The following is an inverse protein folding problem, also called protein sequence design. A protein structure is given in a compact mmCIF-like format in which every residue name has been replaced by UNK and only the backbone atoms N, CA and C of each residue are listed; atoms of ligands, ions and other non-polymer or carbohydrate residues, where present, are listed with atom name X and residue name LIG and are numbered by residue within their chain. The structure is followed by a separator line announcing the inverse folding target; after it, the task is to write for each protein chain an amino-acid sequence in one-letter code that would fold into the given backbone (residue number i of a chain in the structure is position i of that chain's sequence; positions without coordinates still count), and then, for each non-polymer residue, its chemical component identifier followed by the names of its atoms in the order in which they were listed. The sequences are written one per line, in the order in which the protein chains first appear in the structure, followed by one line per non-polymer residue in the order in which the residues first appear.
data_IF_783451671901
#
_entry.id   IF_783451671901
#
_cell.length_a   1.000
_cell.length_b   1.000
_cell.length_c   1.000
_cell.angle_alpha   90.00
_cell.angle_beta   90.00
_cell.angle_gamma   90.00
#
_symmetry.space_group_name_H-M   'P 1'
#
loop_
_entity.id
_entity.type
_entity.pdbx_description
1 polymer ?
#
# COMPACT_ATOMS: atom_id res chain seq x y z
N UNK A 1 -6.16 -7.32 18.81
CA UNK A 1 -4.96 -6.90 19.50
C UNK A 1 -3.63 -7.66 18.46
N UNK A 2 -2.75 -6.99 17.96
CA UNK A 2 -1.94 -7.41 16.92
C UNK A 2 -0.75 -8.19 17.34
N UNK A 3 -0.96 -8.74 18.42
CA UNK A 3 0.27 -9.56 19.08
C UNK A 3 -0.10 -10.87 19.18
N UNK A 4 -1.58 -11.13 19.67
CA UNK A 4 -2.06 -12.17 19.35
C UNK A 4 -3.46 -12.98 18.62
N UNK A 5 -3.39 -12.32 17.60
CA UNK A 5 -4.45 -12.30 16.36
C UNK A 5 -5.63 -12.37 16.92
N UNK A 6 -6.08 -12.23 17.97
CA UNK A 6 -7.23 -11.68 18.73
C UNK A 6 -8.28 -10.71 18.48
N UNK A 7 -9.43 -11.02 18.16
CA UNK A 7 -10.50 -9.96 18.18
C UNK A 7 -11.56 -10.03 19.15
N UNK A 8 -11.49 -8.76 19.86
CA UNK A 8 -12.93 -8.48 20.88
C UNK A 8 -13.49 -7.79 20.29
N UNK A 9 -14.82 -8.35 20.43
CA UNK A 9 -15.95 -8.05 20.44
C UNK A 9 -16.93 -7.35 21.00
N UNK A 10 -16.78 -5.96 21.31
CA UNK A 10 -18.56 -5.63 22.53
C UNK A 10 -19.20 -5.69 22.25
N UNK A 11 -20.18 -6.54 22.58
CA UNK A 11 -21.94 -6.07 22.02
C UNK A 11 -23.09 -6.03 23.15
N UNK A 12 -23.73 -5.75 23.12
CA UNK A 12 -25.05 -5.07 23.57
C UNK A 12 -26.08 -6.14 23.26
N UNK A 13 -26.30 -7.29 22.66
CA UNK A 13 -27.03 -8.18 21.43
C UNK A 13 -26.73 -9.43 22.23
N UNK A 14 -28.10 -10.40 22.71
CA UNK A 14 -27.55 -11.94 22.91
C UNK A 14 -26.43 -12.37 22.13
N UNK A 15 -25.43 -13.09 22.90
CA UNK A 15 -24.33 -13.71 21.84
C UNK A 15 -24.67 -14.91 20.88
N UNK A 16 -25.72 -15.35 20.97
CA UNK A 16 -26.34 -16.53 20.15
C UNK A 16 -26.56 -15.67 18.81
N UNK A 17 -27.32 -14.42 18.76
CA UNK A 17 -27.50 -13.41 17.49
C UNK A 17 -25.43 -12.97 16.78
N UNK A 18 -24.74 -12.74 17.92
CA UNK A 18 -23.30 -12.63 17.30
C UNK A 18 -22.48 -13.50 16.86
N UNK A 19 -22.86 -14.49 17.45
CA UNK A 19 -22.18 -15.64 16.89
C UNK A 19 -22.64 -16.47 15.64
N UNK A 20 -24.41 -16.13 15.71
CA UNK A 20 -24.68 -16.95 13.88
C UNK A 20 -23.90 -14.90 12.65
N UNK A 21 -24.12 -14.19 13.35
CA UNK A 21 -24.05 -13.34 12.58
C UNK A 21 -22.27 -13.25 12.21
N UNK A 22 -21.57 -13.74 13.04
CA UNK A 22 -20.39 -13.96 12.53
C UNK A 22 -19.74 -15.09 12.12
N UNK A 23 -20.62 -16.46 11.79
CA UNK A 23 -20.52 -17.51 10.86
C UNK A 23 -20.92 -17.22 10.02
N UNK A 24 -22.03 -16.50 9.40
CA UNK A 24 -22.87 -16.25 7.99
C UNK A 24 -21.90 -14.93 7.65
N UNK A 25 -20.70 -14.04 8.20
CA UNK A 25 -19.96 -13.72 7.59
C UNK A 25 -18.30 -13.90 6.46
N UNK A 26 -18.69 -13.53 5.60
CA UNK A 26 -17.86 -13.77 4.60
C UNK A 26 -17.04 -12.71 3.80
N UNK A 27 -15.46 -12.84 4.20
CA UNK A 27 -14.63 -11.66 3.24
C UNK A 27 -15.52 -11.06 2.27
N UNK A 28 -15.06 -12.77 1.55
CA UNK A 28 -15.74 -12.03 -0.16
C UNK A 28 -16.19 -11.09 -0.18
N UNK A 29 -17.66 -11.37 0.50
CA UNK A 29 -18.88 -11.24 0.36
C UNK A 29 -18.58 -9.24 0.78
N UNK A 30 -17.80 -8.76 1.71
CA UNK A 30 -17.72 -7.90 2.16
C UNK A 30 -16.78 -7.17 1.51
N UNK A 31 -15.77 -7.73 0.87
CA UNK A 31 -15.44 -7.11 0.17
C UNK A 31 -15.59 -6.81 -1.64
N UNK A 32 -16.55 -7.31 -2.12
CA UNK A 32 -17.42 -7.03 -3.19
C UNK A 32 -17.56 -6.15 -2.99
N UNK A 33 -18.66 -6.09 -1.09
CA UNK A 33 -19.65 -4.66 -0.68
C UNK A 33 -18.66 -3.20 -0.34
N UNK A 34 -17.34 -3.20 -0.48
CA UNK A 34 -16.73 -2.28 -0.41
C UNK A 34 -16.83 -2.11 0.87
N UNK A 35 -16.73 -3.03 2.08
CA UNK A 35 -17.37 -2.80 3.22
C UNK A 35 -15.61 -3.46 3.76
N UNK A 36 -14.84 -3.30 3.10
CA UNK A 36 -12.97 -4.05 3.49
C UNK A 36 -12.73 -2.95 3.14
N UNK A 37 -11.61 -2.14 3.11
CA UNK A 37 -10.98 -1.25 2.59
C UNK A 37 -9.49 -2.04 1.66
N UNK A 38 -9.52 -1.27 0.25
CA UNK A 38 -8.92 -2.59 -0.43
C UNK A 38 -7.14 -2.60 0.37
N UNK A 39 -6.98 -1.93 0.85
CA UNK A 39 -4.90 -1.61 1.35
C UNK A 39 -5.47 -1.83 3.08
N UNK A 40 -5.44 -2.78 3.72
CA UNK A 40 -5.45 -3.14 4.86
C UNK A 40 -3.43 -2.72 5.21
N UNK A 41 -2.84 -1.84 5.82
CA UNK A 41 -1.41 -1.76 5.83
C UNK A 41 -0.17 -2.64 5.77
N UNK A 42 -1.01 -3.85 6.75
CA UNK A 42 -0.56 -5.00 6.84
C UNK A 42 -0.44 -5.59 5.06
N UNK A 43 -1.45 -5.70 4.72
CA UNK A 43 -1.49 -6.56 3.26
C UNK A 43 -0.54 -5.72 2.36
N UNK A 44 -0.65 -4.60 2.54
CA UNK A 44 0.43 -3.33 1.23
C UNK A 44 1.88 -3.54 2.00
N UNK A 45 2.36 -3.72 3.43
CA UNK A 45 3.13 -4.56 3.65
C UNK A 45 3.90 -6.27 2.92
N UNK A 46 2.65 -6.67 2.81
CA UNK A 46 3.37 -7.88 2.59
C UNK A 46 3.48 -8.23 1.13
N UNK A 47 2.67 -7.66 0.52
CA UNK A 47 2.53 -7.15 -0.64
C UNK A 47 3.90 -6.76 -1.55
N UNK A 48 4.27 -5.65 -0.08
CA UNK A 48 5.83 -5.46 -0.79
C UNK A 48 7.04 -6.25 -0.80
N UNK A 49 6.90 -6.71 0.46
CA UNK A 49 7.97 -7.58 1.11
C UNK A 49 8.01 -8.90 -0.09
N UNK A 50 7.02 -9.43 -0.42
CA UNK A 50 6.73 -10.46 -1.06
C UNK A 50 7.36 -10.45 -2.41
N UNK A 51 6.90 -9.10 -3.42
CA UNK A 51 7.78 -8.31 -4.35
C UNK A 51 9.41 -8.15 -4.51
N UNK A 52 9.97 -7.73 -3.32
CA UNK A 52 11.00 -7.63 -2.67
C UNK A 52 11.41 -8.42 -2.75
N UNK A 53 11.52 -10.00 -2.08
CA UNK A 53 12.25 -11.29 -2.04
C UNK A 53 11.70 -11.94 -2.98
N UNK A 54 10.90 -11.72 -4.23
CA UNK A 54 11.15 -12.35 -5.46
C UNK A 54 11.85 -12.13 -6.39
N UNK A 55 11.78 -10.21 -6.75
CA UNK A 55 12.54 -9.64 -7.85
C UNK A 55 13.86 -9.41 -6.98
N UNK A 56 14.47 -10.24 -5.77
CA UNK A 56 15.85 -10.32 -5.12
C UNK A 56 16.37 -11.83 -5.58
N UNK A 57 15.73 -12.86 -4.75
CA UNK A 57 15.70 -13.98 -5.31
C UNK A 57 15.68 -14.54 -6.97
N UNK A 58 15.04 -13.93 -7.49
CA UNK A 58 15.45 -13.82 -9.05
C UNK A 58 16.19 -13.36 -9.65
N UNK A 59 16.61 -12.24 -8.96
CA UNK A 59 17.67 -11.14 -9.63
C UNK A 59 18.83 -12.16 -9.27
N UNK A 60 19.45 -12.32 -8.11
CA UNK A 60 20.69 -13.72 -7.49
C UNK A 60 20.08 -14.81 -8.55
N UNK A 61 19.52 -15.67 -8.26
CA UNK A 61 19.31 -16.84 -8.85
C UNK A 61 19.57 -16.77 -10.75
N UNK A 62 19.36 -15.48 -10.96
CA UNK A 62 19.86 -15.43 -12.66
C UNK A 62 21.13 -15.14 -12.47
N UNK A 63 21.84 -14.55 -11.70
CA UNK A 63 22.98 -14.38 -11.74
C UNK A 63 24.32 -15.86 -11.33
N UNK A 64 23.28 -16.88 -10.71
CA UNK A 64 24.06 -17.63 -10.00
C UNK A 64 23.92 -18.96 -11.27
N UNK A 65 22.90 -19.01 -11.67
CA UNK A 65 22.25 -20.52 -12.73
C UNK A 65 22.28 -19.97 -14.29
N UNK A 66 22.38 -18.42 -14.36
CA UNK A 66 22.72 -18.24 -16.12
C UNK A 66 23.82 -18.56 -16.66
N UNK A 67 24.19 -18.79 -17.82
CA UNK A 67 25.12 -18.07 -18.35
C UNK A 67 25.20 -16.79 -18.70
N UNK A 68 26.24 -16.26 -19.24
CA UNK A 68 26.65 -14.71 -19.11
C UNK A 68 25.86 -14.39 -20.62
N UNK A 69 26.06 -15.35 -21.76
CA UNK A 69 25.25 -14.57 -23.22
C UNK A 69 23.60 -14.55 -22.82
N UNK A 70 22.53 -16.09 -22.21
CA UNK A 70 21.65 -15.46 -22.10
C UNK A 70 21.44 -14.34 -20.61
N UNK A 71 22.24 -13.72 -19.39
CA UNK A 71 22.47 -12.88 -18.75
C UNK A 71 22.56 -11.36 -19.78
N UNK A 72 22.93 -11.68 -20.89
CA UNK A 72 23.16 -10.80 -21.67
C UNK A 72 21.76 -10.26 -22.34
N UNK A 73 21.14 -11.33 -23.36
CA UNK A 73 20.06 -10.64 -23.65
C UNK A 73 18.88 -10.51 -22.90
N UNK A 74 18.54 -10.68 -21.77
CA UNK A 74 17.85 -10.73 -20.83
C UNK A 74 17.87 -9.01 -20.58
N UNK A 75 19.31 -8.76 -20.20
CA UNK A 75 19.92 -7.02 -19.90
C UNK A 75 19.49 -6.53 -21.28
N UNK A 76 19.68 -6.82 -22.54
CA UNK A 76 19.19 -6.24 -23.62
C UNK A 76 17.48 -5.89 -23.58
N UNK A 77 17.30 -7.32 -23.58
CA UNK A 77 15.31 -7.26 -23.47
C UNK A 77 15.04 -6.21 -22.31
N UNK A 78 15.54 -6.11 -21.00
CA UNK A 78 14.99 -5.17 -19.72
C UNK A 78 15.10 -4.04 -20.22
N UNK A 79 16.33 -3.38 -21.11
CA UNK A 79 16.68 -1.78 -21.34
C UNK A 79 15.63 -1.45 -22.33
N UNK A 80 15.45 -2.35 -22.97
CA UNK A 80 14.14 -1.09 -24.10
C UNK A 80 13.31 -0.59 -23.31
N UNK A 81 13.01 -0.70 -22.02
CA UNK A 81 11.71 -0.20 -21.15
C UNK A 81 12.08 1.42 -20.62
N UNK A 82 13.48 1.14 -20.54
CA UNK A 82 14.52 2.23 -19.73
C UNK A 82 14.85 3.52 -20.98
N UNK A 83 15.26 2.37 -21.92
CA UNK A 83 15.89 3.67 -23.11
C UNK A 83 14.15 4.36 -23.70
N UNK A 84 13.34 3.43 -23.73
CA UNK A 84 12.04 4.23 -24.13
C UNK A 84 11.60 5.35 -23.27
N UNK A 85 11.58 4.86 -22.02
CA UNK A 85 11.28 6.03 -21.07
C UNK A 85 12.25 7.31 -21.40
N UNK A 86 13.14 6.95 -20.88
CA UNK A 86 14.27 8.54 -20.60
C UNK A 86 14.40 8.81 -22.57
N UNK A 87 14.34 8.40 -23.62
CA UNK A 87 13.85 9.09 -25.29
C UNK A 87 12.48 9.51 -25.06
N UNK A 88 11.56 9.17 -24.44
CA UNK A 88 10.17 9.82 -24.20
C UNK A 88 10.09 11.02 -23.86
N UNK A 89 10.85 10.84 -22.81
CA UNK A 89 11.52 12.44 -21.56
C UNK A 89 11.83 13.78 -22.39
N UNK A 90 13.15 12.77 -22.87
CA UNK A 90 13.90 14.06 -24.09
C UNK A 90 13.20 14.70 -25.14
N UNK A 91 12.57 13.68 -26.01
CA UNK A 91 11.45 14.04 -26.82
C UNK A 91 10.60 15.47 -26.25
N UNK A 92 9.80 15.31 -25.25
CA UNK A 92 8.81 16.01 -24.65
C UNK A 92 9.82 17.48 -23.97
N UNK A 93 11.05 17.58 -24.34
CA UNK A 93 11.74 18.56 -23.22
C UNK A 93 12.60 18.49 -22.08
N UNK A 94 12.00 17.28 -21.31
CA UNK A 94 12.29 17.01 -19.73
C UNK A 94 13.32 16.84 -19.74
N UNK A 95 14.11 17.06 -18.71
CA UNK A 95 15.13 16.08 -17.93
C UNK A 95 14.80 15.43 -16.50
N UNK A 96 14.24 14.38 -16.65
CA UNK A 96 13.94 13.40 -15.59
C UNK A 96 14.98 12.74 -15.37
N UNK A 97 14.72 12.17 -14.29
CA UNK A 97 15.39 11.13 -13.43
C UNK A 97 15.23 9.73 -14.79
N UNK A 98 14.03 9.53 -15.51
CA UNK A 98 14.51 8.55 -16.56
C UNK A 98 15.45 8.87 -17.57
N UNK A 99 15.98 10.27 -18.13
CA UNK A 99 16.97 10.29 -18.60
C UNK A 99 18.30 9.84 -18.24
N UNK A 100 18.66 10.08 -16.86
CA UNK A 100 19.59 9.37 -16.22
C UNK A 100 19.55 8.34 -16.20
N UNK A 101 18.58 7.63 -16.04
CA UNK A 101 18.66 5.80 -15.83
C UNK A 101 19.14 5.56 -17.07
N UNK A 102 18.20 5.61 -18.34
CA UNK A 102 18.62 5.59 -19.81
C UNK A 102 19.71 5.68 -20.14
N UNK A 103 20.97 6.77 -19.89
CA UNK A 103 21.69 6.94 -20.27
C UNK A 103 22.89 6.34 -19.03
N UNK A 104 22.71 5.99 -17.98
CA UNK A 104 23.50 4.77 -17.09
C UNK A 104 23.31 3.37 -17.85
N UNK A 105 21.96 3.12 -18.36
CA UNK A 105 22.18 1.78 -18.73
C UNK A 105 22.78 1.67 -20.41
N UNK A 106 22.17 2.65 -21.03
CA UNK A 106 22.97 2.88 -22.28
C UNK A 106 24.51 2.82 -22.09
N UNK A 107 25.09 3.64 -21.44
CA UNK A 107 27.00 3.34 -21.22
C UNK A 107 27.05 2.25 -20.86
N UNK A 108 26.47 1.03 -20.05
CA UNK A 108 26.65 -0.18 -19.84
C UNK A 108 26.70 -0.88 -20.77
N UNK A 109 25.82 -0.84 -21.85
CA UNK A 109 25.22 -1.20 -22.54
C UNK A 109 26.09 -1.45 -24.09
N UNK A 110 26.68 -0.31 -24.26
CA UNK A 110 27.89 0.22 -24.78
C UNK A 110 28.75 -0.43 -24.42
N UNK A 111 29.28 -0.49 -22.93
CA UNK A 111 30.68 -1.10 -23.04
C UNK A 111 30.65 -2.40 -23.05
N UNK A 112 29.22 -3.19 -23.20
CA UNK A 112 29.15 -4.81 -23.26
C UNK A 112 29.69 -5.42 -22.01
N UNK A 113 28.93 -4.55 -20.53
CA UNK A 113 28.93 -4.53 -19.24
C UNK A 113 27.46 -5.06 -19.13
N UNK A 114 26.84 -6.42 -19.31
CA UNK A 114 25.90 -6.33 -19.56
C UNK A 114 25.40 -6.80 -17.39
N UNK A 115 26.54 -7.46 -17.15
CA UNK A 115 26.53 -7.39 -15.56
C UNK A 115 26.12 -6.28 -14.84
N UNK A 116 26.95 -5.48 -15.14
CA UNK A 116 26.61 -3.82 -14.42
C UNK A 116 25.46 -3.36 -14.47
N UNK A 117 25.14 -3.33 -16.27
CA UNK A 117 23.80 -2.75 -16.81
C UNK A 117 22.51 -3.75 -15.84
N UNK A 118 22.73 -5.15 -16.12
CA UNK A 118 21.53 -5.81 -15.29
C UNK A 118 21.51 -5.42 -13.44
N UNK A 119 22.51 -5.27 -13.15
CA UNK A 119 22.58 -4.52 -11.76
C UNK A 119 21.91 -3.68 -11.54
N UNK A 120 21.91 -2.50 -12.07
CA UNK A 120 21.92 -1.01 -12.86
C UNK A 120 20.39 -1.01 -12.88
N UNK A 121 19.36 -1.66 -13.38
CA UNK A 121 18.57 -2.25 -13.87
C UNK A 121 16.92 -3.09 -12.62
N UNK A 122 17.88 -3.08 -12.02
CA UNK A 122 18.12 -4.01 -10.50
C UNK A 122 17.78 -3.14 -9.44
N UNK A 123 18.70 -2.27 -9.27
CA UNK A 123 18.61 -0.99 -8.30
C UNK A 123 17.00 -0.21 -8.56
N UNK A 124 17.43 -0.08 -9.97
CA UNK A 124 16.16 1.05 -10.41
C UNK A 124 15.17 0.62 -9.90
N UNK A 125 14.76 -0.89 -10.67
CA UNK A 125 13.46 -1.65 -10.34
C UNK A 125 13.45 -1.74 -8.97
N UNK A 126 14.28 -2.13 -7.67
CA UNK A 126 14.12 -1.70 -6.48
C UNK A 126 13.11 -0.36 -6.14
N UNK A 127 13.89 1.01 -6.41
CA UNK A 127 14.07 2.06 -6.21
C UNK A 127 12.09 2.49 -6.77
N UNK A 128 11.97 2.02 -7.63
CA UNK A 128 10.21 2.12 -8.13
C UNK A 128 8.98 1.32 -7.47
N UNK A 129 10.08 -0.11 -6.76
CA UNK A 129 9.52 -0.57 -5.67
C UNK A 129 9.01 -0.22 -4.50
N UNK A 130 10.12 0.91 -4.32
CA UNK A 130 9.63 1.47 -2.74
C UNK A 130 9.00 2.89 -2.99
N UNK A 131 9.45 3.35 -4.05
CA UNK A 131 8.34 4.15 -4.37
C UNK A 131 7.00 4.30 -4.55
N UNK A 132 6.58 3.55 -5.35
CA UNK A 132 5.17 2.86 -5.44
C UNK A 132 4.50 2.32 -3.80
N UNK A 133 5.13 1.69 -3.24
CA UNK A 133 4.82 1.27 -1.63
C UNK A 133 4.87 2.42 -0.79
N UNK A 134 5.40 3.55 -0.84
CA UNK A 134 5.82 4.62 -0.22
C UNK A 134 4.64 5.65 -0.60
N UNK A 135 4.54 6.10 -1.90
CA UNK A 135 2.89 6.52 -1.92
C UNK A 135 1.63 5.75 -1.59
N UNK A 136 1.49 4.34 -2.08
CA UNK A 136 0.53 3.74 -1.35
C UNK A 136 0.40 3.62 0.00
N UNK A 137 0.79 3.48 0.58
CA UNK A 137 1.59 3.77 2.18
C UNK A 137 1.09 5.07 2.97
N UNK A 138 1.24 6.13 2.31
CA UNK A 138 1.02 7.09 2.95
C UNK A 138 -0.34 8.27 2.39
N UNK A 139 -1.15 7.22 0.98
CA UNK A 139 -2.07 7.89 1.16
C UNK A 139 -3.26 6.66 2.26
N UNK A 140 -2.34 5.76 2.55
CA UNK A 140 -3.14 4.32 3.32
C UNK A 140 -3.51 5.66 4.79
N UNK A 141 -2.21 5.52 5.26
CA UNK A 141 -1.86 6.23 6.32
C UNK A 141 -2.56 7.66 6.78
N UNK A 142 -2.76 8.41 5.51
CA UNK A 142 -3.06 9.92 5.50
C UNK A 142 -4.94 9.43 5.82
N UNK A 143 -5.82 8.65 4.98
CA UNK A 143 -6.62 8.01 4.94
C UNK A 143 -7.11 7.64 6.15
N UNK A 144 -6.26 7.14 6.58
CA UNK A 144 -6.69 6.64 8.30
C UNK A 144 -6.77 7.45 9.67
N UNK A 145 -5.75 8.52 9.19
CA UNK A 145 -5.68 9.75 9.90
C UNK A 145 -7.10 10.17 9.56
N UNK A 146 -7.60 10.57 9.06
CA UNK A 146 -8.54 11.30 8.49
C UNK A 146 -9.81 10.66 8.97
N UNK A 147 -9.12 9.08 9.14
CA UNK A 147 -10.95 8.29 9.61
C UNK A 147 -10.90 7.67 10.81
N UNK A 148 -9.92 8.35 11.30
CA UNK A 148 -9.37 8.17 13.05
C UNK A 148 -9.27 9.61 14.04
N UNK A 149 -10.85 10.10 14.10
CA UNK A 149 -10.84 10.56 15.04
C UNK A 149 -12.12 11.58 15.62
N UNK A 150 -12.77 10.59 15.41
CA UNK A 150 -14.15 10.85 16.53
C UNK A 150 -13.95 10.11 17.92
N UNK A 151 -13.12 10.73 18.35
CA UNK A 151 -12.95 10.15 19.98
C UNK A 151 -13.75 10.64 21.03
N UNK A 152 -14.69 11.68 20.39
CA UNK A 152 -15.54 12.36 21.48
C UNK A 152 -17.09 13.14 20.86
N UNK A 153 -17.67 12.44 20.99
CA UNK A 153 -18.90 13.38 20.08
C UNK A 153 -19.95 14.69 21.43
N UNK A 154 -20.73 15.09 20.57
CA UNK A 154 -21.48 16.34 21.27
C UNK A 154 -22.64 15.82 21.84
N UNK A 155 -22.78 14.98 22.97
CA UNK A 155 -24.63 14.91 23.39
C UNK A 155 -25.37 15.87 24.33
N UNK A 156 -26.58 16.09 23.57
CA UNK A 156 -27.57 16.66 24.35
C UNK A 156 -28.23 15.72 25.58
N UNK A 157 -28.12 16.26 26.95
CA UNK A 157 -29.24 16.13 28.10
C UNK A 157 -30.20 16.47 27.67
N UNK A 158 -31.19 15.83 28.49
CA UNK A 158 -32.60 15.73 28.96
C UNK A 158 -32.74 17.01 28.90
N UNK A 159 -32.07 17.56 30.07
CA UNK A 159 -31.59 19.32 30.34
C UNK A 159 -31.00 20.24 29.52
N UNK A 160 -30.99 19.73 27.83
CA UNK A 160 -31.16 20.42 26.81
C UNK A 160 -29.45 21.18 27.05
N UNK A 161 -28.41 20.99 27.98
CA UNK A 161 -27.34 20.97 27.98
C UNK A 161 -26.55 19.98 26.46
N UNK A 162 -25.72 20.47 26.31
CA UNK A 162 -24.69 19.41 25.35
C UNK A 162 -23.21 19.64 26.19
N UNK A 163 -23.02 18.08 26.38
CA UNK A 163 -21.50 17.53 27.04
C UNK A 163 -20.67 16.75 25.87
N UNK A 164 -19.81 17.14 26.23
CA UNK A 164 -19.10 16.36 25.25
C UNK A 164 -17.99 14.76 25.90
N UNK A 165 -18.74 13.89 25.24
CA UNK A 165 -18.17 12.69 25.95
C UNK A 165 -17.78 11.79 25.16
N UNK A 166 -16.96 10.55 25.51
CA UNK A 166 -16.49 9.67 25.07
C UNK A 166 -17.49 9.23 23.95
N UNK A 167 -17.30 8.78 22.41
CA UNK A 167 -17.99 8.03 21.44
C UNK A 167 -18.09 6.93 22.37
N UNK A 168 -17.77 6.02 23.25
CA UNK A 168 -17.64 4.65 23.47
C UNK A 168 -18.61 4.74 25.18
N UNK A 169 -19.34 6.03 25.60
CA UNK A 169 -20.17 6.70 26.31
C UNK A 169 -21.25 6.62 26.08
N UNK A 170 -21.43 6.80 24.42
CA UNK A 170 -23.20 6.89 23.79
C UNK A 170 -23.94 5.73 23.72
N UNK A 171 -25.00 5.13 24.54
CA UNK A 171 -25.94 4.87 23.80
C UNK A 171 -27.43 5.15 23.11
N UNK A 172 -27.56 3.58 22.52
CA UNK A 172 -28.72 3.67 21.48
C UNK A 172 -29.93 4.75 22.25
N UNK A 173 -30.38 5.85 21.41
CA UNK A 173 -31.37 6.75 22.05
C UNK A 173 -30.85 8.17 22.63
N UNK A 174 -29.48 8.27 22.37
CA UNK A 174 -28.95 9.69 23.05
C UNK A 174 -29.26 10.42 21.77
N UNK A 175 -28.88 11.56 21.84
CA UNK A 175 -29.22 12.63 20.99
C UNK A 175 -28.00 13.26 20.61
N UNK A 176 -27.13 12.98 19.19
CA UNK A 176 -26.00 13.30 19.15
C UNK A 176 -26.23 14.98 18.46
N UNK A 177 -25.42 15.74 18.52
CA UNK A 177 -24.82 17.00 17.91
C UNK A 177 -23.86 16.97 17.20
N UNK A 178 -24.31 17.01 15.94
CA UNK A 178 -22.75 17.11 14.89
C UNK A 178 -23.19 18.45 14.04
N UNK A 179 -22.21 19.19 14.17
CA UNK A 179 -21.77 20.76 13.43
C UNK A 179 -21.06 20.36 12.11
N UNK A 180 -21.32 21.38 11.44
CA UNK A 180 -20.67 21.92 10.09
C UNK A 180 -19.21 22.00 10.44
N UNK A 181 -17.90 20.72 10.29
CA UNK A 181 -17.12 20.67 10.25
C UNK A 181 -16.70 19.49 11.01
N UNK A 182 -17.86 19.14 11.89
CA UNK A 182 -17.50 17.84 12.57
C UNK A 182 -17.42 16.68 11.88
N UNK A 183 -16.12 15.73 11.81
CA UNK A 183 -16.00 14.37 11.26
C UNK A 183 -16.99 13.44 12.13
N UNK A 184 -18.01 12.84 11.65
CA UNK A 184 -18.65 11.58 11.79
C UNK A 184 -18.14 10.33 11.91
#
# INVERSE_FOLDING_TARGET
YDRTQDAVIEYCEARSAVLAALSSFSFAAAEEAGLVPEHTGRALNREFEDKLVWKTALHYACKLFLPAYVRAGIAIVRSVRYLKAGLSALLHGKLSVSVLDATAVTVSLVRRDFDTAGSVMFMLGLGELLEDWTHKKSIADLAGAMALNVDRAWVRGADGQELLVSVKDIHAGDCVVVRTGNMI
#
